data_IF_495775722206
#
_entry.id   IF_495775722206
#
_cell.length_a   1.000
_cell.length_b   1.000
_cell.length_c   1.000
_cell.angle_alpha   90.00
_cell.angle_beta   90.00
_cell.angle_gamma   90.00
#
_symmetry.space_group_name_H-M   'P 1'
#
loop_
_entity.id
_entity.type
_entity.pdbx_description
1 polymer ?
#
# COMPACT_ATOMS: atom_id res chain seq x y z
N UNK A 1 22.28 -52.15 -61.33
CA UNK A 1 21.11 -52.22 -61.10
C UNK A 1 20.98 -50.74 -60.69
N UNK A 2 20.66 -49.39 -61.28
CA UNK A 2 20.60 -48.47 -61.00
C UNK A 2 20.15 -47.97 -59.56
N UNK A 3 20.46 -47.56 -58.75
CA UNK A 3 19.78 -46.39 -57.42
C UNK A 3 19.74 -44.91 -58.28
N UNK A 4 18.75 -44.31 -58.32
CA UNK A 4 18.52 -43.20 -58.55
C UNK A 4 19.01 -41.65 -57.36
N UNK A 5 19.74 -41.25 -57.14
CA UNK A 5 19.85 -39.52 -56.60
C UNK A 5 19.03 -38.42 -56.96
N UNK A 6 18.15 -38.37 -56.14
CA UNK A 6 17.90 -36.96 -56.59
C UNK A 6 17.83 -35.65 -55.50
N UNK A 7 18.58 -34.48 -56.55
CA UNK A 7 19.25 -33.60 -56.20
C UNK A 7 18.38 -32.52 -55.48
N UNK A 8 18.93 -32.01 -54.29
CA UNK A 8 18.19 -31.18 -53.10
C UNK A 8 19.22 -30.02 -54.21
N UNK A 9 18.26 -29.00 -53.84
CA UNK A 9 18.52 -26.98 -54.72
C UNK A 9 18.66 -26.55 -53.63
N UNK A 10 19.91 -26.01 -53.29
CA UNK A 10 20.66 -24.88 -52.26
C UNK A 10 19.64 -23.60 -52.80
N UNK A 11 19.35 -22.63 -51.24
CA UNK A 11 18.52 -21.80 -51.84
C UNK A 11 19.60 -20.50 -50.53
N UNK A 12 19.50 -19.15 -51.23
CA UNK A 12 20.67 -18.80 -50.77
C UNK A 12 20.18 -18.45 -49.64
N UNK A 13 21.69 -17.57 -48.39
CA UNK A 13 21.64 -16.66 -47.53
C UNK A 13 21.61 -15.31 -47.73
N UNK A 14 20.17 -14.46 -46.85
CA UNK A 14 19.74 -13.39 -46.84
C UNK A 14 20.95 -12.73 -45.86
N UNK A 15 21.58 -11.39 -46.10
CA UNK A 15 22.49 -10.93 -45.44
C UNK A 15 21.99 -10.11 -44.26
N UNK A 16 22.57 -10.11 -43.22
CA UNK A 16 22.36 -9.13 -41.87
C UNK A 16 22.53 -7.96 -42.25
N UNK A 17 21.61 -7.36 -41.82
CA UNK A 17 21.76 -5.41 -41.55
C UNK A 17 22.71 -5.56 -40.12
N UNK A 18 23.30 -4.17 -40.30
CA UNK A 18 23.95 -3.97 -38.64
C UNK A 18 22.95 -3.34 -37.90
N UNK A 19 23.09 -3.78 -36.78
CA UNK A 19 22.31 -3.36 -35.67
C UNK A 19 22.81 -1.77 -35.54
N UNK A 20 21.92 -1.00 -35.34
CA UNK A 20 21.71 0.85 -35.10
C UNK A 20 22.11 0.45 -33.10
N UNK A 21 23.15 1.16 -33.07
CA UNK A 21 22.85 1.42 -31.61
C UNK A 21 22.95 2.45 -31.40
N UNK A 22 21.59 1.94 -30.32
CA UNK A 22 20.59 3.48 -29.58
C UNK A 22 21.31 3.40 -28.76
N UNK A 23 21.33 4.96 -28.77
CA UNK A 23 22.13 6.05 -27.71
C UNK A 23 20.83 5.91 -26.71
N UNK A 24 21.28 5.69 -25.49
CA UNK A 24 20.47 5.57 -23.87
C UNK A 24 21.33 7.12 -23.84
N UNK A 25 20.64 8.41 -24.13
CA UNK A 25 20.48 9.51 -23.39
C UNK A 25 19.90 9.32 -21.96
N UNK A 26 19.67 9.49 -20.91
CA UNK A 26 18.60 9.93 -19.92
C UNK A 26 17.91 10.61 -20.41
N UNK A 27 16.65 10.14 -20.75
CA UNK A 27 15.59 11.57 -20.85
C UNK A 27 15.08 12.33 -20.25
N UNK A 28 15.47 13.96 -20.83
CA UNK A 28 14.63 14.89 -19.84
C UNK A 28 13.72 14.30 -19.17
N UNK A 29 12.96 14.29 -17.98
CA UNK A 29 11.77 13.67 -17.51
C UNK A 29 10.61 15.14 -18.27
N UNK A 30 9.33 14.02 -18.80
CA UNK A 30 8.65 14.84 -19.37
C UNK A 30 8.25 16.20 -18.63
N UNK A 31 7.53 17.36 -19.10
CA UNK A 31 7.57 18.88 -18.09
C UNK A 31 5.96 18.10 -17.70
N UNK A 32 5.82 17.62 -16.37
CA UNK A 32 4.59 18.02 -15.62
C UNK A 32 3.20 18.43 -16.59
N UNK A 33 2.55 17.82 -16.44
CA UNK A 33 1.16 17.86 -16.84
C UNK A 33 -0.05 19.03 -16.16
N UNK A 34 -0.39 20.23 -16.67
CA UNK A 34 -1.07 21.19 -15.78
C UNK A 34 -2.14 19.86 -14.73
N UNK A 35 -2.83 18.95 -15.41
CA UNK A 35 -3.61 18.18 -14.68
C UNK A 35 -3.06 17.72 -13.84
N UNK A 36 -1.75 17.35 -13.15
CA UNK A 36 -1.01 16.54 -12.39
C UNK A 36 -0.52 17.28 -11.75
N UNK A 37 -1.12 18.88 -11.15
CA UNK A 37 -0.83 19.86 -10.24
C UNK A 37 -1.86 20.31 -9.83
N UNK A 38 -3.62 19.45 -9.56
CA UNK A 38 -4.55 19.98 -9.13
C UNK A 38 -4.60 19.65 -7.60
N UNK A 39 -5.28 20.77 -7.35
CA UNK A 39 -5.86 20.42 -5.88
C UNK A 39 -6.62 19.08 -5.23
N UNK A 40 -7.69 18.42 -6.48
CA UNK A 40 -7.94 17.36 -6.18
C UNK A 40 -7.25 16.50 -6.61
N UNK A 41 -6.30 15.85 -7.65
CA UNK A 41 -4.78 15.49 -7.62
C UNK A 41 -3.95 14.99 -6.67
N UNK A 42 -4.10 16.38 -5.95
CA UNK A 42 -3.36 16.06 -4.57
C UNK A 42 -3.66 15.32 -3.58
N UNK A 43 -5.01 15.52 -3.39
CA UNK A 43 -5.65 15.04 -2.58
C UNK A 43 -6.11 13.51 -2.83
N UNK A 44 -6.26 13.17 -3.91
CA UNK A 44 -6.37 11.85 -4.14
C UNK A 44 -5.25 11.04 -3.97
N UNK A 45 -3.98 11.77 -4.26
CA UNK A 45 -2.66 11.31 -3.87
C UNK A 45 -2.56 10.88 -2.25
N UNK A 46 -3.01 11.64 -1.24
CA UNK A 46 -3.33 11.48 -0.38
C UNK A 46 -4.04 10.62 0.08
N UNK A 47 -4.95 10.35 -0.40
CA UNK A 47 -6.20 9.05 0.26
C UNK A 47 -5.91 7.99 -0.16
N UNK A 48 -5.06 8.07 -1.16
CA UNK A 48 -4.19 6.36 -2.08
C UNK A 48 -3.45 6.18 -0.92
N UNK A 49 -2.67 6.70 -0.42
CA UNK A 49 -1.49 6.75 0.78
C UNK A 49 -2.26 6.18 1.74
N UNK A 50 -3.52 6.97 2.42
CA UNK A 50 -4.18 6.46 3.66
C UNK A 50 -4.75 5.30 3.50
N UNK A 51 -5.43 5.01 2.44
CA UNK A 51 -5.85 3.92 2.26
C UNK A 51 -5.46 2.67 2.21
N UNK A 52 -4.23 3.03 2.53
CA UNK A 52 -3.12 1.60 2.26
C UNK A 52 -2.41 1.47 3.22
N UNK A 53 -2.27 0.56 3.93
CA UNK A 53 -1.53 0.20 5.48
C UNK A 53 -0.40 0.81 5.41
N UNK A 54 0.76 0.26 4.21
CA UNK A 54 1.98 0.23 3.73
C UNK A 54 2.47 1.40 4.41
N UNK A 55 1.74 3.00 5.16
CA UNK A 55 2.22 4.11 5.12
C UNK A 55 2.60 3.99 6.99
N UNK A 56 2.20 3.02 7.57
CA UNK A 56 2.00 2.62 9.05
C UNK A 56 3.27 2.09 9.78
N UNK A 57 3.98 1.60 8.20
CA UNK A 57 5.82 1.31 8.49
C UNK A 57 6.77 2.11 8.03
N UNK A 58 6.21 2.78 7.06
CA UNK A 58 7.16 3.99 6.59
C UNK A 58 6.88 5.31 6.96
N UNK A 59 8.12 5.61 8.10
CA UNK A 59 7.86 7.04 8.93
C UNK A 59 7.82 7.74 7.75
N UNK A 60 8.55 7.99 7.13
CA UNK A 60 8.64 9.36 6.23
C UNK A 60 6.87 9.45 5.72
N UNK A 61 6.44 8.74 5.51
CA UNK A 61 4.85 9.17 5.05
C UNK A 61 4.08 9.12 6.25
N UNK A 62 4.15 8.50 7.52
CA UNK A 62 3.56 9.10 8.49
C UNK A 62 3.70 10.30 9.03
N UNK A 63 4.69 10.73 9.05
CA UNK A 63 5.54 12.19 8.89
C UNK A 63 4.71 13.31 8.23
N UNK A 64 4.40 12.64 7.22
CA UNK A 64 3.47 14.26 5.90
C UNK A 64 2.09 14.48 6.64
N UNK A 65 1.23 12.87 7.31
CA UNK A 65 0.13 13.24 7.62
C UNK A 65 0.13 13.88 9.41
N UNK A 66 1.30 13.67 10.00
CA UNK A 66 1.42 14.44 11.25
C UNK A 66 1.87 15.84 10.77
N UNK A 67 1.91 16.50 9.98
CA UNK A 67 2.92 17.67 9.69
C UNK A 67 2.18 18.33 9.27
N UNK A 68 0.76 17.92 8.17
CA UNK A 68 -0.43 18.88 8.10
C UNK A 68 -0.92 19.27 9.23
N UNK A 69 -1.93 18.83 10.21
CA UNK A 69 -2.21 19.06 11.84
C UNK A 69 -1.60 18.11 12.66
N UNK A 70 -0.44 18.56 13.39
CA UNK A 70 -0.23 17.85 14.68
C UNK A 70 -0.96 17.63 15.92
N UNK A 71 -1.76 18.48 15.72
CA UNK A 71 -3.01 19.07 16.90
C UNK A 71 -4.02 17.76 16.52
N UNK A 72 -4.57 17.75 15.42
CA UNK A 72 -5.60 16.83 15.10
C UNK A 72 -5.27 15.55 15.13
N UNK A 73 -3.93 15.26 14.37
CA UNK A 73 -3.27 14.15 13.74
C UNK A 73 -2.97 13.23 15.24
N UNK A 74 -3.09 13.86 16.30
CA UNK A 74 -3.40 12.84 17.86
C UNK A 74 -4.39 12.53 18.45
N UNK A 75 -5.43 14.08 18.11
CA UNK A 75 -6.51 13.96 18.35
C UNK A 75 -7.70 12.72 17.77
N UNK A 76 -7.17 12.38 16.75
CA UNK A 76 -7.93 11.05 15.52
C UNK A 76 -6.99 9.86 15.60
N UNK A 77 -6.44 9.52 16.57
CA UNK A 77 -5.30 8.65 16.95
C UNK A 77 -4.68 8.01 15.75
N UNK A 78 -3.86 9.40 15.38
CA UNK A 78 -3.19 8.86 14.45
C UNK A 78 -3.68 8.30 12.52
N UNK A 79 -5.18 8.76 12.62
CA UNK A 79 -5.96 7.79 11.57
C UNK A 79 -5.57 9.03 9.95
N UNK A 80 -5.08 9.27 9.11
CA UNK A 80 -4.71 9.48 7.78
C UNK A 80 -6.60 10.21 7.34
N UNK A 81 -7.35 8.74 7.46
CA UNK A 81 -8.43 9.02 6.75
C UNK A 81 -9.60 9.95 7.16
N UNK A 82 -9.35 9.86 8.78
CA UNK A 82 -10.34 10.90 9.26
C UNK A 82 -9.30 12.17 9.00
N UNK A 83 -7.96 12.05 9.42
CA UNK A 83 -7.71 13.55 9.12
C UNK A 83 -8.18 14.29 7.88
N UNK A 84 -7.80 13.35 6.39
CA UNK A 84 -8.11 14.17 5.32
C UNK A 84 -9.74 14.38 5.17
N UNK A 85 -10.38 13.78 5.95
CA UNK A 85 -12.05 13.91 5.99
C UNK A 85 -12.00 15.47 5.98
N UNK A 86 -11.08 15.99 7.12
CA UNK A 86 -11.34 17.08 7.26
C UNK A 86 -10.65 18.38 6.90
N UNK A 87 -10.20 18.36 5.21
CA UNK A 87 -9.69 18.83 4.33
C UNK A 87 -10.52 19.14 2.80
N UNK A 88 -11.06 19.89 2.72
CA UNK A 88 -11.12 20.02 1.20
C UNK A 88 -10.00 19.78 0.39
N UNK A 89 -10.38 19.43 -1.20
CA UNK A 89 -9.03 19.42 -1.35
C UNK A 89 -8.06 20.88 -1.87
N UNK A 90 -8.56 22.40 -2.07
CA UNK A 90 -8.07 23.29 -2.08
C UNK A 90 -7.67 23.60 -0.22
N UNK A 91 -7.79 23.21 0.65
CA UNK A 91 -7.44 23.43 1.93
C UNK A 91 -5.93 22.76 1.93
N UNK A 92 -6.01 21.60 1.79
CA UNK A 92 -4.88 20.12 1.58
C UNK A 92 -3.33 21.11 0.69
N UNK A 93 -4.55 21.25 -0.52
CA UNK A 93 -3.27 21.96 -1.42
C UNK A 93 -2.67 23.26 -0.71
N UNK A 94 -3.74 23.78 -0.21
CA UNK A 94 -2.70 25.37 0.12
C UNK A 94 -1.58 25.04 1.71
N UNK A 95 -2.42 24.32 2.31
CA UNK A 95 -1.42 23.68 3.51
C UNK A 95 -0.08 23.14 3.27
N UNK A 96 -0.57 22.45 2.03
CA UNK A 96 0.90 21.13 1.91
C UNK A 96 1.89 22.32 0.88
N UNK A 97 1.45 23.49 0.10
CA UNK A 97 2.38 24.69 -0.15
C UNK A 97 2.69 25.48 0.89
N UNK A 98 2.08 25.82 2.00
CA UNK A 98 2.57 26.06 2.97
C UNK A 98 4.09 25.47 3.73
N UNK A 99 3.88 24.45 3.58
CA UNK A 99 5.03 23.71 4.92
C UNK A 99 5.87 22.56 3.06
N UNK A 100 5.81 22.78 1.83
CA UNK A 100 6.65 22.46 1.46
C UNK A 100 6.13 21.02 1.11
N UNK A 101 5.67 20.78 1.11
CA UNK A 101 5.20 18.64 1.22
C UNK A 101 4.81 18.18 -0.44
N UNK A 102 4.49 19.21 -1.07
CA UNK A 102 4.02 18.64 -2.64
C UNK A 102 5.00 17.58 -2.96
N UNK A 103 6.49 17.60 -3.12
CA UNK A 103 7.96 16.71 -3.85
C UNK A 103 7.37 15.61 -3.10
N UNK A 104 7.33 15.64 -1.37
CA UNK A 104 7.16 14.48 -0.75
C UNK A 104 6.33 13.84 -0.59
N UNK A 105 4.80 14.45 -0.82
CA UNK A 105 3.85 13.58 -1.38
C UNK A 105 4.13 12.82 -2.63
N UNK A 106 4.10 13.64 -3.51
CA UNK A 106 4.54 13.05 -4.85
C UNK A 106 5.44 11.53 -5.07
N UNK A 107 6.67 11.82 -4.49
CA UNK A 107 7.35 10.85 -3.89
C UNK A 107 6.96 9.59 -3.00
N UNK A 108 6.29 9.82 -2.34
CA UNK A 108 5.61 8.48 -1.23
C UNK A 108 4.61 7.93 -2.05
N UNK A 109 3.65 8.68 -2.84
CA UNK A 109 2.66 8.25 -3.66
C UNK A 109 3.59 7.26 -4.71
N UNK A 110 4.32 7.74 -5.68
CA UNK A 110 5.09 6.94 -6.27
C UNK A 110 5.23 6.02 -5.72
N UNK A 111 6.29 5.87 -4.47
CA UNK A 111 6.94 4.94 -4.04
C UNK A 111 5.79 3.91 -3.23
N UNK A 112 4.73 4.19 -3.30
CA UNK A 112 3.53 3.11 -3.13
C UNK A 112 3.22 2.53 -4.25
N UNK A 113 3.24 3.41 -5.56
CA UNK A 113 2.89 2.51 -6.82
C UNK A 113 4.32 1.80 -6.94
N UNK A 114 5.75 2.11 -7.36
CA UNK A 114 6.63 0.97 -7.19
C UNK A 114 6.34 -0.12 -6.30
N UNK A 115 6.01 -0.49 -5.42
CA UNK A 115 6.05 -1.27 -4.52
C UNK A 115 4.96 -2.07 -4.71
N UNK A 116 3.65 -1.76 -4.86
CA UNK A 116 2.63 -2.01 -5.24
C UNK A 116 3.09 -3.17 -6.75
N UNK A 117 3.50 -2.76 -7.64
CA UNK A 117 3.89 -2.74 -9.31
C UNK A 117 5.02 -3.99 -8.68
N UNK A 118 6.01 -4.11 -8.31
CA UNK A 118 7.17 -4.74 -7.63
C UNK A 118 6.76 -6.77 -7.97
N UNK A 119 7.41 -6.77 -9.05
CA UNK A 119 6.83 -8.52 -9.66
C UNK A 119 8.48 -9.24 -8.56
N UNK A 120 9.38 -8.42 -8.81
CA UNK A 120 10.99 -8.93 -8.56
C UNK A 120 11.31 -8.99 -7.24
N UNK A 121 10.02 -9.39 -6.25
CA UNK A 121 10.39 -9.70 -4.60
C UNK A 121 11.41 -10.95 -4.58
N UNK A 122 11.29 -11.26 -3.37
CA UNK A 122 12.44 -11.73 -2.35
C UNK A 122 11.70 -13.03 -2.57
N UNK A 123 10.30 -13.52 -2.61
CA UNK A 123 9.56 -14.23 -2.55
C UNK A 123 9.14 -14.99 -4.26
N UNK A 124 9.87 -14.35 -5.17
CA UNK A 124 9.44 -14.51 -6.75
C UNK A 124 10.84 -15.60 -6.64
N UNK A 125 12.31 -15.25 -5.98
CA UNK A 125 13.58 -15.75 -6.27
C UNK A 125 13.95 -16.94 -5.32
N UNK A 126 12.93 -16.79 -3.96
CA UNK A 126 13.38 -17.70 -3.44
C UNK A 126 12.19 -18.77 -2.41
N UNK A 127 10.98 -18.47 -3.40
CA UNK A 127 9.41 -19.36 -2.44
C UNK A 127 8.74 -19.09 -3.48
N UNK A 128 9.67 -19.55 -5.27
CA UNK A 128 8.30 -19.35 -6.13
C UNK A 128 7.13 -20.75 -6.26
N UNK A 129 7.10 -21.29 -5.43
CA UNK A 129 6.25 -22.19 -5.31
C UNK A 129 5.11 -21.65 -4.39
N UNK A 130 5.41 -20.87 -3.33
CA UNK A 130 4.14 -20.31 -2.77
C UNK A 130 3.50 -19.04 -4.12
N UNK A 131 4.17 -18.87 -4.96
CA UNK A 131 3.01 -18.10 -6.06
C UNK A 131 1.49 -18.98 -6.44
N UNK A 132 1.58 -20.22 -6.66
CA UNK A 132 0.71 -21.39 -6.61
C UNK A 132 -0.11 -21.70 -5.73
N UNK A 133 0.21 -21.64 -4.75
CA UNK A 133 -0.03 -22.05 -3.05
C UNK A 133 0.21 -21.16 -2.22
N UNK A 134 -1.04 -20.09 -1.89
CA UNK A 134 -0.79 -18.98 -1.11
C UNK A 134 -0.99 -19.33 0.18
N UNK A 135 -0.33 -18.51 0.88
CA UNK A 135 -0.37 -19.28 2.61
C UNK A 135 -1.48 -18.27 3.70
N UNK A 136 -2.19 -19.35 4.07
CA UNK A 136 -3.70 -18.70 5.00
C UNK A 136 -3.19 -18.65 6.41
N UNK A 137 -2.68 -17.15 6.86
CA UNK A 137 -2.75 -16.93 7.91
C UNK A 137 -3.77 -16.53 9.12
N UNK A 138 -4.45 -17.61 9.65
CA UNK A 138 -5.40 -17.22 10.83
C UNK A 138 -5.04 -16.82 12.09
N UNK A 139 -5.49 -15.77 12.42
CA UNK A 139 -5.07 -14.99 14.10
C UNK A 139 -6.27 -14.57 14.65
N UNK A 140 -7.15 -14.61 15.64
CA UNK A 140 -7.84 -13.24 16.53
C UNK A 140 -7.53 -12.05 16.37
N UNK A 141 -6.00 -11.94 16.15
CA UNK A 141 -6.08 -9.83 16.07
C UNK A 141 -4.76 -10.12 14.85
N UNK A 142 -4.58 -8.71 14.45
CA UNK A 142 -3.55 -8.42 13.80
C UNK A 142 -3.34 -6.74 14.49
N UNK A 143 -2.38 -6.90 14.81
CA UNK A 143 -1.80 -5.47 14.88
C UNK A 143 -0.66 -4.08 14.12
N UNK A 144 -1.05 -3.82 13.32
CA UNK A 144 -0.93 -3.17 11.71
C UNK A 144 -0.87 -1.82 12.83
N UNK A 145 -1.84 -0.89 13.07
CA UNK A 145 -1.55 0.12 13.45
C UNK A 145 -3.01 0.75 13.93
N UNK A 146 -2.13 1.65 15.11
CA UNK A 146 -3.56 1.71 16.25
C UNK A 146 -4.90 2.26 15.74
N UNK A 147 -4.94 3.41 14.06
CA UNK A 147 -5.78 3.53 13.73
C UNK A 147 -6.92 2.32 12.93
N UNK A 148 -6.83 1.21 13.35
CA UNK A 148 -7.29 -0.12 12.99
C UNK A 148 -7.39 -0.90 14.12
N UNK A 149 -8.21 -0.57 14.63
CA UNK A 149 -8.20 -1.08 16.02
C UNK A 149 -8.53 -2.80 16.25
N UNK A 150 -8.07 -3.82 15.74
CA UNK A 150 -8.12 -5.04 15.67
C UNK A 150 -7.29 -6.05 16.17
N UNK A 151 -6.94 -5.52 17.43
CA UNK A 151 -5.93 -6.07 18.25
C UNK A 151 -5.85 -5.59 19.48
N UNK A 152 -5.61 -6.19 20.39
CA UNK A 152 -4.90 -5.82 21.92
C UNK A 152 -3.58 -5.97 22.88
N UNK A 153 -3.07 -6.90 22.31
CA UNK A 153 -2.14 -7.15 22.91
C UNK A 153 -0.83 -7.70 21.79
N UNK A 154 0.72 -8.64 22.73
CA UNK A 154 1.42 -9.45 21.95
C UNK A 154 1.08 -10.11 21.01
N UNK A 155 0.18 -10.83 21.07
CA UNK A 155 -0.37 -11.53 19.89
C UNK A 155 -0.54 -10.82 18.96
N UNK A 156 -1.26 -9.78 18.38
CA UNK A 156 -1.87 -8.96 17.79
C UNK A 156 -0.50 -8.25 16.91
N UNK A 157 0.31 -7.84 17.75
CA UNK A 157 1.48 -6.96 17.47
C UNK A 157 2.27 -7.70 16.81
N UNK A 158 2.49 -9.08 17.04
CA UNK A 158 3.30 -10.50 16.17
C UNK A 158 2.67 -10.75 14.83
N UNK A 159 1.95 -10.66 15.10
CA UNK A 159 0.94 -11.29 14.13
C UNK A 159 1.03 -10.29 12.72
N UNK A 160 0.74 -9.14 13.39
CA UNK A 160 1.10 -7.80 12.39
C UNK A 160 2.02 -7.75 11.71
N UNK A 161 3.38 -7.60 12.74
CA UNK A 161 4.21 -8.14 11.79
C UNK A 161 5.09 -8.40 10.84
N UNK A 162 4.17 -9.97 11.15
CA UNK A 162 4.47 -11.10 10.41
C UNK A 162 4.02 -10.66 9.30
N UNK A 163 2.85 -9.99 9.35
CA UNK A 163 1.74 -9.33 7.95
C UNK A 163 2.48 -8.52 7.07
N UNK A 164 3.31 -7.51 7.85
CA UNK A 164 3.95 -6.87 7.34
C UNK A 164 5.57 -7.26 6.74
N UNK A 165 5.78 -7.93 7.36
CA UNK A 165 7.53 -8.97 6.74
C UNK A 165 6.77 -9.14 5.62
N UNK A 166 5.71 -10.38 5.65
CA UNK A 166 5.72 -10.84 4.15
C UNK A 166 5.02 -10.13 3.27
N UNK A 167 4.43 -8.76 3.42
CA UNK A 167 4.04 -8.00 2.29
C UNK A 167 5.65 -7.13 1.80
N UNK A 168 6.60 -7.30 2.88
CA UNK A 168 7.73 -6.04 1.96
C UNK A 168 8.67 -7.49 1.55
N UNK A 169 8.39 -8.59 1.39
CA UNK A 169 8.82 -10.31 0.61
C UNK A 169 7.91 -9.91 -0.21
N UNK A 170 7.21 -9.86 -0.47
CA UNK A 170 6.25 -10.47 -1.62
C UNK A 170 6.12 -11.83 -1.32
N UNK A 171 5.48 -12.24 -0.17
CA UNK A 171 4.69 -13.26 0.01
C UNK A 171 3.53 -13.40 -0.13
N UNK A 172 3.18 -14.33 -1.33
CA UNK A 172 1.47 -14.67 -1.36
C UNK A 172 0.59 -15.19 -0.24
N UNK A 173 0.84 -14.44 1.25
CA UNK A 173 -0.01 -14.50 2.26
C UNK A 173 -1.46 -13.83 2.31
N UNK A 174 -2.52 -14.42 2.61
CA UNK A 174 -3.97 -14.04 3.31
C UNK A 174 -4.36 -14.34 4.37
N UNK A 175 -4.39 -12.82 5.28
CA UNK A 175 -3.96 -12.87 6.71
C UNK A 175 -6.16 -13.33 7.07
N UNK A 176 -5.97 -13.65 7.34
CA UNK A 176 -8.04 -14.30 7.72
C UNK A 176 -7.99 -13.68 10.02
N UNK A 177 -9.05 -12.69 9.90
CA UNK A 177 -9.15 -12.77 11.54
C UNK A 177 -10.46 -12.17 11.10
N UNK A 178 -10.71 -11.23 12.91
CA UNK A 178 -12.16 -10.53 13.07
C UNK A 178 -12.02 -9.48 13.27
N UNK A 179 -13.30 -8.96 12.30
CA UNK A 179 -13.57 -7.16 13.02
C UNK A 179 -14.49 -6.89 14.09
N UNK A 180 -13.87 -6.41 14.94
CA UNK A 180 -14.37 -6.16 16.37
C UNK A 180 -14.79 -4.60 16.14
N UNK A 181 -15.96 -4.66 16.61
CA UNK A 181 -16.62 -3.09 16.09
C UNK A 181 -16.19 -2.10 17.34
N UNK A 182 -16.16 -2.97 18.21
CA UNK A 182 -15.45 -2.33 19.27
C UNK A 182 -14.20 -3.01 19.33
N UNK A 183 -13.10 -2.07 19.34
CA UNK A 183 -11.25 -2.42 19.35
C UNK A 183 -11.09 -2.26 21.43
N UNK A 184 -10.19 -2.72 21.22
CA UNK A 184 -9.55 -2.69 23.07
C UNK A 184 -10.02 -1.39 23.53
N UNK A 185 -10.26 -1.45 24.67
CA UNK A 185 -10.60 -0.36 25.37
C UNK A 185 -9.55 0.48 25.53
N UNK A 186 -10.40 1.98 25.89
CA UNK A 186 -9.36 2.87 26.46
C UNK A 186 -9.31 3.05 27.84
N UNK A 187 -7.88 2.93 28.18
CA UNK A 187 -7.72 2.72 30.39
C UNK A 187 -8.24 4.42 30.67
N UNK A 188 -8.58 4.50 31.29
CA UNK A 188 -8.47 5.78 32.03
C UNK A 188 -8.37 5.18 33.34
N UNK A 189 -6.91 6.00 34.10
CA UNK A 189 -6.90 6.21 35.74
C UNK A 189 -7.86 7.24 36.40
N UNK A 190 -8.83 6.99 37.12
CA UNK A 190 -9.08 8.25 38.16
C UNK A 190 -8.31 8.51 38.92
N UNK A 191 -8.37 9.41 40.06
CA UNK A 191 -7.57 10.19 41.01
C UNK A 191 -7.32 9.24 42.05
N UNK A 192 -8.56 8.06 42.45
CA UNK A 192 -8.12 6.95 43.38
C UNK A 192 -7.37 6.19 43.21
N UNK A 193 -7.17 5.94 41.41
CA UNK A 193 -6.32 4.84 40.76
C UNK A 193 -6.66 3.58 40.49
N UNK A 194 -8.36 3.84 40.26
CA UNK A 194 -9.28 2.79 40.08
C UNK A 194 -9.27 2.85 38.10
N UNK A 195 -8.99 1.83 37.29
CA UNK A 195 -8.99 2.01 36.23
C UNK A 195 -10.68 1.82 35.51
N UNK A 196 -10.56 2.95 34.76
CA UNK A 196 -12.00 2.60 33.86
C UNK A 196 -11.76 2.75 32.67
N UNK A 197 -12.94 1.78 31.67
CA UNK A 197 -12.84 1.42 30.06
C UNK A 197 -13.57 2.26 29.38
N UNK A 198 -12.92 2.76 28.43
CA UNK A 198 -13.86 3.20 27.10
C UNK A 198 -14.30 2.91 26.41
N UNK A 199 -15.01 1.67 25.76
CA UNK A 199 -14.55 1.39 24.71
C UNK A 199 -15.45 2.55 23.65
N UNK A 200 -14.79 2.49 22.48
CA UNK A 200 -15.28 3.59 21.26
C UNK A 200 -15.48 2.24 19.91
N UNK A 201 -16.70 2.98 19.61
CA UNK A 201 -16.65 2.09 18.39
C UNK A 201 -16.35 2.27 17.30
N UNK A 202 -15.91 1.60 16.39
CA UNK A 202 -14.95 1.99 15.37
C UNK A 202 -16.15 2.45 14.11
N UNK A 203 -15.79 3.77 13.34
CA UNK A 203 -16.56 4.08 12.04
C UNK A 203 -15.54 3.21 10.87
N UNK A 204 -16.24 2.26 10.29
CA UNK A 204 -16.36 1.61 9.18
C UNK A 204 -15.90 2.43 7.95
N UNK A 205 -16.26 3.54 7.87
CA UNK A 205 -15.95 4.46 6.76
C UNK A 205 -15.22 5.42 7.29
N UNK A 206 -14.20 5.86 8.34
CA UNK A 206 -12.89 6.26 8.48
C UNK A 206 -11.90 5.19 8.24
N UNK A 207 -12.13 3.91 8.51
CA UNK A 207 -10.84 2.73 8.20
C UNK A 207 -10.53 2.35 6.71
N UNK A 208 -9.35 1.78 6.80
CA UNK A 208 -9.03 1.35 5.78
C UNK A 208 -9.25 0.39 5.04
N UNK A 209 -10.40 -0.32 5.13
CA UNK A 209 -11.34 -1.45 4.47
C UNK A 209 -12.34 -1.47 3.75
N UNK A 210 -12.94 -2.11 2.97
CA UNK A 210 -13.58 -2.18 1.73
C UNK A 210 -14.15 -3.90 2.22
N UNK A 211 -15.68 -4.29 2.17
CA UNK A 211 -16.07 -5.26 2.43
C UNK A 211 -15.78 -6.36 0.83
N UNK A 212 -15.08 -7.44 1.90
CA UNK A 212 -15.10 -8.93 1.02
C UNK A 212 -15.92 -9.17 -0.11
N UNK A 213 -15.87 -8.66 -1.62
CA UNK A 213 -16.86 -9.30 -2.67
C UNK A 213 -16.48 -10.66 -3.59
N UNK A 214 -17.13 -11.14 -3.54
CA UNK A 214 -17.01 -12.56 -4.56
C UNK A 214 -16.93 -11.85 -6.38
N UNK A 215 -17.14 -13.24 -7.34
CA UNK A 215 -16.90 -12.25 -8.29
C UNK A 215 -18.26 -12.06 -9.24
N UNK A 216 -19.34 -12.16 -8.56
CA UNK A 216 -20.46 -11.64 -8.85
C UNK A 216 -21.14 -10.48 -8.27
N UNK A 217 -20.14 -9.91 -7.59
CA UNK A 217 -20.01 -8.62 -6.24
C UNK A 217 -21.24 -8.96 -5.18
N UNK A 218 -21.25 -10.01 -4.75
CA UNK A 218 -21.60 -10.07 -3.49
C UNK A 218 -20.74 -9.89 -2.33
N UNK A 219 -21.13 -9.47 -1.09
CA UNK A 219 -20.48 -9.98 -0.37
C UNK A 219 -19.77 -11.27 0.24
N UNK A 220 -18.84 -11.79 0.77
CA UNK A 220 -18.69 -13.02 0.96
C UNK A 220 -18.85 -13.21 1.97
N UNK A 221 -19.99 -14.32 1.95
CA UNK A 221 -20.48 -14.90 3.57
C UNK A 221 -19.57 -15.67 4.33
#
# INVERSE_FOLDING_TARGET
MSQAEETTSRVPKSARSPAGESDIRPGVPAPLRLDELSPQNLYDKCVALARNLWWSWHPEVTNLFRELDPIRWRQLDHNPIALLAEFTPERLEARAAELVLYSRINQAYRRLKEYLANEATWSTVHAGVLGSKPVVYFSAEFGIHESVPVYSGGLGVLAGDHVKSASGLGIPLIAVGLFYDQGYFRQQLDIDGYQHEEYLQSRVESLPIEPALCVDGKPVM
#
